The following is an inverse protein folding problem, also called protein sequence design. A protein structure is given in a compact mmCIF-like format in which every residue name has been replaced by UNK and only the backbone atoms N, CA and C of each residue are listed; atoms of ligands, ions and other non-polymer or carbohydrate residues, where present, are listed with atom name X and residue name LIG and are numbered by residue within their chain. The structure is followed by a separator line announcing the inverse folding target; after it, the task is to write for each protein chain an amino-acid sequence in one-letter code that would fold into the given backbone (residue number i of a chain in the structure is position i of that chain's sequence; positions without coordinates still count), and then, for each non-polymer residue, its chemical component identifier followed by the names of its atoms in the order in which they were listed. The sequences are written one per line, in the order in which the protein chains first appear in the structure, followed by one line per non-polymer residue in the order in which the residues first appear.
data_IF_124132317529
#
_entry.id   IF_124132317529
#
_cell.length_a   1.000
_cell.length_b   1.000
_cell.length_c   1.000
_cell.angle_alpha   90.00
_cell.angle_beta   90.00
_cell.angle_gamma   90.00
#
_symmetry.space_group_name_H-M   'P 1'
#
loop_
_entity.id
_entity.type
_entity.pdbx_description
1 polymer ?
#
# COMPACT_ATOMS: atom_id res chain seq x y z
N UNK A 1 -11.77 69.29 -14.50
CA UNK A 1 -10.62 67.81 -14.87
C UNK A 1 -11.01 67.16 -13.97
N UNK A 2 -11.30 66.05 -14.29
CA UNK A 2 -11.37 64.61 -13.35
C UNK A 2 -10.22 64.23 -12.60
N UNK A 3 -10.21 63.97 -11.58
CA UNK A 3 -9.26 63.22 -11.24
C UNK A 3 -9.02 61.68 -11.35
N UNK A 4 -8.28 61.35 -11.43
CA UNK A 4 -8.26 59.23 -11.71
C UNK A 4 -7.58 58.70 -10.19
N UNK A 5 -8.61 58.33 -9.56
CA UNK A 5 -8.02 57.11 -8.53
C UNK A 5 -7.71 55.90 -9.29
N UNK A 6 -6.48 55.82 -8.47
CA UNK A 6 -5.78 54.26 -8.65
C UNK A 6 -5.99 53.58 -7.85
N UNK A 7 -6.47 52.51 -7.73
CA UNK A 7 -6.34 51.71 -6.62
C UNK A 7 -5.40 51.15 -5.93
N UNK A 8 -4.76 51.49 -5.20
CA UNK A 8 -3.19 50.66 -4.36
C UNK A 8 -3.86 49.42 -4.15
N UNK A 9 -3.62 48.33 -4.99
CA UNK A 9 -3.44 47.12 -4.69
C UNK A 9 -2.58 46.61 -3.44
N UNK A 10 -3.50 46.69 -2.56
CA UNK A 10 -2.54 45.97 -1.16
C UNK A 10 -2.64 44.66 -1.31
N UNK A 11 -1.16 44.12 -1.35
CA UNK A 11 -0.28 42.66 -1.54
C UNK A 11 -1.00 42.21 -0.36
N UNK A 12 -1.88 40.97 -0.89
CA UNK A 12 -2.35 40.07 0.65
C UNK A 12 -0.98 39.08 0.82
N UNK A 13 -1.47 39.36 2.00
CA UNK A 13 0.57 38.32 2.76
C UNK A 13 -0.19 37.53 2.61
N UNK A 14 1.40 36.31 2.27
CA UNK A 14 1.40 34.77 2.65
C UNK A 14 0.65 33.72 1.87
N UNK A 15 0.57 33.11 0.75
CA UNK A 15 0.82 32.18 0.69
C UNK A 15 1.60 31.55 1.20
N UNK A 16 1.36 30.42 1.67
CA UNK A 16 2.42 29.42 2.04
C UNK A 16 3.07 28.76 1.28
N UNK A 17 4.44 29.13 1.07
CA UNK A 17 5.35 28.34 0.41
C UNK A 17 5.10 27.18 1.23
N UNK A 18 5.86 26.14 0.11
CA UNK A 18 5.50 24.88 1.13
C UNK A 18 6.97 24.65 1.04
N UNK A 19 7.51 24.59 2.27
CA UNK A 19 8.43 23.84 2.66
C UNK A 19 8.62 22.83 2.40
N UNK A 20 9.49 22.18 1.96
CA UNK A 20 10.15 21.14 0.94
C UNK A 20 10.23 20.08 2.57
N UNK A 21 9.46 19.28 3.29
CA UNK A 21 9.42 18.97 4.27
C UNK A 21 11.08 17.90 4.50
N UNK A 22 11.93 17.76 5.44
CA UNK A 22 13.40 16.97 5.33
C UNK A 22 12.14 16.09 5.69
N UNK A 23 13.07 14.62 5.21
CA UNK A 23 12.27 13.13 5.14
C UNK A 23 12.75 12.86 6.37
N UNK A 24 13.66 13.21 7.13
CA UNK A 24 14.26 12.39 8.01
C UNK A 24 13.25 13.06 9.65
N UNK A 25 12.35 13.91 9.06
CA UNK A 25 11.69 14.60 10.41
C UNK A 25 10.72 13.92 10.49
N UNK A 26 9.96 13.44 11.59
CA UNK A 26 9.30 12.90 12.25
C UNK A 26 7.70 13.47 11.53
N UNK A 27 7.03 12.62 10.98
CA UNK A 27 5.38 13.08 10.50
C UNK A 27 4.43 13.41 11.44
N UNK A 28 3.61 14.26 10.92
CA UNK A 28 2.81 14.73 11.67
C UNK A 28 1.58 13.36 12.39
N UNK A 29 1.41 13.70 13.91
CA UNK A 29 0.42 12.82 14.73
C UNK A 29 -1.20 12.98 14.15
N UNK A 30 -1.30 13.54 13.09
CA UNK A 30 -2.63 14.08 12.73
C UNK A 30 -3.07 13.45 11.50
N UNK A 31 -4.37 12.55 11.79
CA UNK A 31 -4.34 11.79 10.25
C UNK A 31 -5.19 12.64 9.21
N UNK A 32 -5.86 13.97 9.56
CA UNK A 32 -6.64 14.03 8.44
C UNK A 32 -5.38 15.06 7.59
N UNK A 33 -3.98 15.21 8.04
CA UNK A 33 -2.88 15.76 6.93
C UNK A 33 -3.01 14.65 5.69
N UNK A 34 -3.30 13.89 5.73
CA UNK A 34 -2.41 13.11 5.17
C UNK A 34 -3.09 12.44 3.92
N UNK A 35 -2.81 12.83 2.58
CA UNK A 35 -3.33 12.11 1.75
C UNK A 35 -3.04 10.33 1.38
N UNK A 36 -4.12 9.69 0.66
CA UNK A 36 -3.73 8.48 -0.37
C UNK A 36 -3.85 8.29 -1.15
N UNK A 37 -2.51 7.51 -1.36
CA UNK A 37 -2.15 6.81 -2.42
C UNK A 37 -2.84 6.18 -3.47
N UNK A 38 -3.06 5.93 -4.81
CA UNK A 38 -3.77 4.73 -5.37
C UNK A 38 -3.25 3.55 -4.62
N UNK A 39 -2.25 3.18 -4.63
CA UNK A 39 -1.69 1.88 -4.01
C UNK A 39 -2.42 1.51 -2.71
N UNK A 40 -2.33 2.74 -2.14
CA UNK A 40 -3.05 2.68 -0.32
C UNK A 40 -4.65 2.04 -0.43
N UNK A 41 -4.65 3.18 -1.63
CA UNK A 41 -6.50 2.85 -1.93
C UNK A 41 -6.84 1.13 -2.21
N UNK A 42 -6.14 0.31 -3.28
CA UNK A 42 -5.86 -0.66 -3.50
C UNK A 42 -6.26 -1.54 -2.51
N UNK A 43 -5.31 -1.48 -1.53
CA UNK A 43 -4.91 -2.39 -0.26
C UNK A 43 -6.32 -2.23 0.46
N UNK A 44 -6.62 -1.33 0.62
CA UNK A 44 -7.94 -1.17 1.41
C UNK A 44 -8.91 -2.30 1.15
N UNK A 45 -8.98 -2.23 -0.22
CA UNK A 45 -10.13 -3.26 -0.82
C UNK A 45 -9.63 -4.67 -0.95
N UNK A 46 -8.29 -5.37 -0.68
CA UNK A 46 -8.04 -6.33 -1.11
C UNK A 46 -8.54 -7.44 -0.06
N UNK A 47 -9.17 -8.37 -0.03
CA UNK A 47 -9.56 -9.67 0.64
C UNK A 47 -8.62 -10.18 1.36
N UNK A 48 -8.68 -10.03 2.73
CA UNK A 48 -7.41 -11.01 4.01
C UNK A 48 -6.46 -9.62 3.89
N UNK A 49 -6.74 -8.48 3.56
CA UNK A 49 -6.05 -7.32 4.52
C UNK A 49 -6.71 -6.84 5.57
N UNK A 50 -6.30 -6.90 6.23
CA UNK A 50 -6.98 -6.23 7.68
C UNK A 50 -6.93 -4.47 8.07
N UNK A 51 -6.16 -3.72 7.46
CA UNK A 51 -5.87 -2.57 7.09
C UNK A 51 -7.00 -2.00 6.80
N UNK A 52 -7.52 -0.69 7.88
CA UNK A 52 -8.67 0.02 7.23
C UNK A 52 -8.21 1.77 7.64
N UNK A 53 -8.98 3.01 6.73
CA UNK A 53 -8.83 3.89 7.42
C UNK A 53 -8.97 3.90 9.12
N UNK A 54 -9.42 4.15 9.36
CA UNK A 54 -9.79 3.84 10.95
C UNK A 54 -8.50 3.29 11.36
N UNK A 55 -7.74 2.61 11.19
CA UNK A 55 -6.87 1.60 12.01
C UNK A 55 -6.03 2.34 11.53
N UNK A 56 -5.88 3.47 10.58
CA UNK A 56 -4.54 3.64 9.80
C UNK A 56 -4.51 4.91 10.62
N UNK A 57 -5.32 5.56 11.03
CA UNK A 57 -5.93 7.02 11.67
C UNK A 57 -5.37 6.58 13.05
N UNK A 58 -5.81 5.42 13.54
CA UNK A 58 -5.10 5.22 15.09
C UNK A 58 -3.71 4.71 15.03
N UNK A 59 -3.30 4.41 14.13
CA UNK A 59 -1.73 4.22 14.63
C UNK A 59 -1.12 5.36 13.96
N UNK A 60 -1.27 6.53 13.13
CA UNK A 60 -0.98 7.68 13.07
C UNK A 60 -0.80 8.43 14.64
N UNK A 61 -2.02 8.45 14.87
CA UNK A 61 -2.47 8.69 16.81
C UNK A 61 -1.57 8.45 17.53
N UNK A 62 -1.66 7.50 17.64
CA UNK A 62 -1.05 6.42 18.66
C UNK A 62 -0.27 5.32 18.79
N UNK A 63 0.20 5.05 17.34
CA UNK A 63 1.06 3.98 17.28
C UNK A 63 2.56 4.44 17.46
N UNK A 64 3.52 2.95 17.63
CA UNK A 64 4.77 3.56 17.79
C UNK A 64 5.31 4.24 16.33
N UNK A 65 6.44 5.64 16.50
CA UNK A 65 6.70 5.55 15.37
C UNK A 65 8.15 4.88 14.97
N UNK A 66 8.58 4.61 14.01
CA UNK A 66 9.68 4.12 13.33
C UNK A 66 10.47 4.44 11.95
N UNK A 67 11.62 4.78 12.52
CA UNK A 67 12.65 5.06 10.97
C UNK A 67 13.13 4.05 10.14
N UNK A 68 12.91 3.68 9.01
CA UNK A 68 13.77 2.37 8.17
C UNK A 68 14.46 3.65 7.40
N UNK A 69 15.65 2.53 6.64
CA UNK A 69 16.16 3.54 5.29
C UNK A 69 15.40 3.02 3.98
N UNK A 70 15.09 1.84 3.88
CA UNK A 70 14.49 1.52 2.87
C UNK A 70 12.93 2.18 2.39
N UNK A 71 12.15 2.32 3.40
CA UNK A 71 10.36 2.16 3.20
C UNK A 71 10.43 3.90 4.05
N UNK A 72 10.94 4.67 4.88
CA UNK A 72 10.82 5.70 5.55
C UNK A 72 10.28 5.72 6.59
N UNK A 73 9.29 6.08 7.09
CA UNK A 73 8.47 6.46 8.30
C UNK A 73 7.28 5.59 8.24
N UNK A 74 7.41 4.52 9.71
CA UNK A 74 6.18 3.67 9.70
C UNK A 74 5.65 4.59 11.05
N UNK A 75 4.07 4.05 10.93
CA UNK A 75 3.65 3.83 12.63
C UNK A 75 3.17 2.88 12.61
N UNK A 76 3.00 1.57 14.06
CA UNK A 76 3.32 0.65 14.62
C UNK A 76 2.35 0.52 15.52
N UNK A 77 0.54 -0.08 15.96
CA UNK A 77 -0.08 -0.04 16.14
C UNK A 77 -0.46 -1.72 16.76
N UNK A 78 -0.32 -1.60 18.28
CA UNK A 78 -0.87 -3.43 18.26
C UNK A 78 -2.23 -3.12 18.97
N UNK A 79 -3.40 -4.14 18.82
CA UNK A 79 -4.35 -4.10 19.45
C UNK A 79 -4.98 -5.40 19.12
N UNK A 80 -5.54 -6.30 19.83
CA UNK A 80 -6.21 -7.52 20.02
C UNK A 80 -4.81 -8.34 19.48
N UNK A 81 -3.91 -8.68 19.91
CA UNK A 81 -2.42 -9.26 19.49
C UNK A 81 -2.37 -8.84 17.79
N UNK A 82 -2.94 -7.80 16.99
CA UNK A 82 -2.32 -7.90 15.79
C UNK A 82 -1.45 -6.44 15.90
N UNK A 83 -0.67 -6.48 15.09
CA UNK A 83 0.18 -5.58 14.54
C UNK A 83 -0.26 -4.58 13.41
N UNK A 84 -0.59 -3.27 13.27
CA UNK A 84 -1.29 -2.60 12.54
C UNK A 84 0.01 -1.84 11.97
N UNK A 85 0.84 -2.44 10.53
CA UNK A 85 2.01 -0.88 10.21
C UNK A 85 1.15 -0.47 9.01
N UNK A 86 1.91 0.93 9.42
CA UNK A 86 1.32 2.26 8.19
C UNK A 86 2.66 2.55 7.91
N UNK A 87 2.82 2.55 6.09
CA UNK A 87 4.16 2.90 5.73
C UNK A 87 3.41 4.88 5.40
N UNK A 88 4.44 5.44 5.76
CA UNK A 88 4.25 7.23 5.25
C UNK A 88 5.17 7.11 4.73
N UNK A 89 5.03 8.11 3.02
CA UNK A 89 5.94 9.12 3.03
C UNK A 89 5.45 10.66 3.12
N UNK A 90 6.43 11.20 2.85
CA UNK A 90 6.66 12.74 2.63
C UNK A 90 6.00 12.54 0.73
N UNK A 91 5.91 14.25 0.62
CA UNK A 91 5.99 14.11 -1.39
C UNK A 91 6.72 15.53 -1.16
N UNK A 92 6.54 16.36 -2.48
CA UNK A 92 7.01 16.90 -3.01
C UNK A 92 5.81 18.32 -2.86
N UNK A 93 4.90 17.87 -2.70
CA UNK A 93 3.28 18.38 -1.72
C UNK A 93 3.92 18.54 -0.60
N UNK A 94 2.80 19.59 0.69
CA UNK A 94 2.96 20.22 2.01
C UNK A 94 2.49 19.06 2.88
N UNK A 95 1.63 18.38 1.88
CA UNK A 95 0.65 16.87 2.77
C UNK A 95 1.25 15.36 2.75
N UNK A 96 1.81 15.06 3.72
CA UNK A 96 2.42 13.27 3.73
C UNK A 96 1.43 12.74 2.95
N UNK A 97 1.44 11.72 2.29
CA UNK A 97 0.80 10.55 2.15
C UNK A 97 1.10 9.24 2.95
N UNK A 98 -0.21 8.45 2.75
CA UNK A 98 -0.08 6.97 3.26
C UNK A 98 0.49 6.03 2.07
N UNK A 99 1.72 5.58 2.02
CA UNK A 99 2.01 4.52 0.93
C UNK A 99 1.72 3.42 0.57
N UNK A 100 1.35 2.75 2.04
CA UNK A 100 1.62 1.43 1.80
C UNK A 100 0.62 1.07 3.25
N UNK A 101 0.07 -0.40 3.92
CA UNK A 101 -0.36 -1.14 4.96
C UNK A 101 -0.28 -2.30 5.20
N UNK A 102 -0.18 -2.81 6.22
CA UNK A 102 -0.43 -4.28 6.33
C UNK A 102 -0.30 -4.60 7.80
N UNK A 103 -0.59 -6.13 8.39
CA UNK A 103 -1.22 -6.64 9.49
C UNK A 103 0.06 -7.46 9.84
N UNK A 104 0.50 -8.30 11.05
CA UNK A 104 1.32 -8.96 11.09
C UNK A 104 0.81 -9.32 13.13
N UNK A 105 0.98 -10.84 13.19
CA UNK A 105 0.61 -11.02 14.35
C UNK A 105 1.51 -10.29 15.30
N UNK A 106 1.60 -9.92 16.50
CA UNK A 106 2.55 -9.46 17.44
C UNK A 106 2.03 -10.34 18.24
N UNK A 107 1.33 -11.28 19.08
CA UNK A 107 1.09 -12.00 19.81
C UNK A 107 -0.19 -13.09 19.40
N UNK A 108 0.04 -13.96 19.28
CA UNK A 108 -0.91 -15.09 19.13
C UNK A 108 -1.90 -15.80 19.90
N UNK A 109 -1.57 -15.62 21.20
CA UNK A 109 -2.96 -15.98 22.35
C UNK A 109 -3.33 -14.52 22.43
N UNK A 110 -3.12 -13.46 22.50
CA UNK A 110 -3.52 -12.24 22.34
C UNK A 110 -4.96 -12.28 21.05
N UNK A 111 -4.38 -12.56 20.21
CA UNK A 111 -4.66 -12.43 19.08
C UNK A 111 -6.34 -13.57 18.96
N UNK A 112 -5.58 -14.88 19.28
CA UNK A 112 -6.83 -16.32 19.06
C UNK A 112 -8.09 -15.72 20.25
N UNK A 113 -7.67 -15.44 21.43
CA UNK A 113 -8.20 -15.11 22.60
C UNK A 113 -9.31 -14.02 22.16
N UNK A 114 -8.73 -12.92 21.09
CA UNK A 114 -9.92 -11.95 21.01
C UNK A 114 -11.17 -12.31 20.18
N UNK A 115 -12.37 -11.28 20.62
CA UNK A 115 -13.78 -12.11 19.67
C UNK A 115 -13.87 -10.83 18.77
N UNK A 116 -12.58 -10.23 18.22
CA UNK A 116 -12.15 -9.42 17.07
C UNK A 116 -12.16 -10.62 15.67
N UNK A 117 -11.50 -11.44 16.18
CA UNK A 117 -10.84 -11.82 14.83
C UNK A 117 -11.53 -13.47 14.61
N UNK A 118 -11.58 -14.04 13.68
CA UNK A 118 -11.63 -15.62 13.62
C UNK A 118 -10.67 -15.96 13.58
N UNK A 119 -10.50 -17.33 13.96
CA UNK A 119 -8.90 -18.29 13.75
C UNK A 119 -8.23 -18.01 11.92
N UNK A 120 -9.41 -17.85 11.54
CA UNK A 120 -9.21 -17.78 9.96
C UNK A 120 -8.46 -16.52 9.44
N UNK A 121 -8.73 -15.29 10.30
CA UNK A 121 -8.43 -14.20 9.94
C UNK A 121 -6.83 -14.39 10.42
N UNK A 122 -6.93 -14.97 12.05
CA UNK A 122 -5.41 -14.95 12.34
C UNK A 122 -4.54 -15.53 11.78
N UNK A 123 -4.76 -17.01 11.41
CA UNK A 123 -3.86 -17.66 10.60
C UNK A 123 -3.63 -16.87 8.64
N UNK A 124 -5.04 -16.14 8.60
CA UNK A 124 -4.41 -15.28 7.15
C UNK A 124 -3.57 -14.05 7.54
N UNK A 125 -3.72 -13.42 8.78
CA UNK A 125 -2.63 -12.15 9.09
C UNK A 125 -1.53 -12.86 8.88
N UNK A 126 -0.67 -14.04 9.95
CA UNK A 126 0.01 -14.65 9.63
C UNK A 126 0.47 -15.50 8.52
N UNK A 127 -0.17 -16.12 7.53
CA UNK A 127 0.68 -16.38 6.21
C UNK A 127 0.90 -15.14 5.47
N UNK A 128 0.10 -14.19 5.60
CA UNK A 128 0.70 -13.11 4.35
C UNK A 128 2.27 -12.41 5.19
N UNK A 129 2.02 -12.41 6.51
CA UNK A 129 2.98 -11.95 7.15
C UNK A 129 4.30 -13.18 6.83
N UNK A 130 4.56 -14.08 6.84
CA UNK A 130 5.47 -15.11 6.21
C UNK A 130 5.93 -15.16 4.79
N UNK A 131 4.61 -15.37 3.98
CA UNK A 131 4.69 -14.50 2.60
C UNK A 131 5.33 -13.95 2.43
N UNK A 132 5.52 -12.42 3.14
CA UNK A 132 5.91 -11.14 2.97
C UNK A 132 8.14 -11.17 3.13
N UNK A 133 7.87 -12.31 4.70
CA UNK A 133 8.96 -12.28 5.37
C UNK A 133 10.03 -13.15 4.45
N UNK A 134 9.31 -14.16 3.92
CA UNK A 134 10.09 -15.29 2.94
C UNK A 134 9.92 -15.22 1.84
N UNK A 135 10.34 -14.35 0.94
CA UNK A 135 9.90 -13.84 -0.63
C UNK A 135 10.25 -14.66 -1.50
N UNK A 136 11.88 -15.33 -0.99
CA UNK A 136 13.06 -16.10 -1.51
C UNK A 136 12.65 -17.71 -1.30
N UNK A 137 12.01 -17.98 -0.12
CA UNK A 137 11.39 -19.53 0.22
C UNK A 137 10.39 -19.34 -0.85
N UNK A 138 10.92 -20.65 -1.48
CA UNK A 138 9.81 -21.12 -2.19
C UNK A 138 8.55 -21.45 -1.67
N UNK A 139 7.29 -21.28 -2.23
CA UNK A 139 6.39 -21.76 -1.65
C UNK A 139 6.33 -23.84 -1.64
N UNK A 140 6.18 -24.25 -0.30
CA UNK A 140 6.27 -25.82 -0.58
C UNK A 140 5.55 -26.19 -1.67
N UNK A 141 6.44 -26.86 -2.58
CA UNK A 141 5.75 -27.62 -4.36
C UNK A 141 4.41 -28.52 -3.89
N UNK A 142 3.57 -28.25 -3.22
CA UNK A 142 2.85 -28.81 -2.58
C UNK A 142 1.24 -28.07 -2.60
N UNK A 143 1.79 -26.63 -3.01
CA UNK A 143 0.53 -25.88 -3.85
C UNK A 143 0.85 -26.09 -5.21
N UNK A 144 0.34 -26.95 -5.81
CA UNK A 144 0.41 -27.53 -6.97
C UNK A 144 -0.14 -26.33 -8.00
N UNK A 145 0.77 -25.18 -8.85
CA UNK A 145 -0.32 -24.54 -9.26
C UNK A 145 -1.25 -25.23 -10.30
N UNK A 146 -2.46 -25.18 -10.18
CA UNK A 146 -3.77 -25.52 -10.73
C UNK A 146 -3.15 -25.65 -12.02
N UNK A 147 -3.18 -26.18 -13.09
CA UNK A 147 -3.23 -26.03 -14.64
C UNK A 147 -4.19 -25.38 -15.06
N UNK A 148 -4.21 -24.00 -15.19
CA UNK A 148 -4.87 -23.36 -16.04
C UNK A 148 -5.08 -23.52 -17.36
N UNK A 149 -5.55 -25.24 -17.83
CA UNK A 149 -5.61 -25.42 -18.84
C UNK A 149 -5.95 -24.31 -20.42
N UNK A 150 -6.76 -23.47 -19.85
CA UNK A 150 -7.63 -22.39 -20.59
C UNK A 150 -6.81 -20.97 -20.35
N UNK A 151 -6.20 -20.45 -21.33
CA UNK A 151 -5.83 -19.14 -20.87
C UNK A 151 -6.72 -17.85 -20.80
N UNK A 152 -6.78 -16.96 -20.10
CA UNK A 152 -7.32 -16.20 -19.03
C UNK A 152 -7.09 -14.54 -18.78
N UNK A 153 -7.73 -14.31 -18.84
CA UNK A 153 -7.83 -12.46 -18.87
C UNK A 153 -7.23 -11.88 -17.66
N UNK A 154 -5.89 -11.19 -18.08
CA UNK A 154 -5.17 -10.22 -17.48
C UNK A 154 -4.50 -8.69 -18.20
N UNK A 155 -5.92 -7.63 -17.65
CA UNK A 155 -4.82 -6.53 -18.44
C UNK A 155 -5.23 -6.46 -19.72
N UNK A 156 -6.09 -6.95 -20.37
CA UNK A 156 -6.50 -6.82 -22.05
C UNK A 156 -5.96 -8.28 -22.76
N UNK A 157 -5.25 -8.53 -21.84
CA UNK A 157 -4.18 -9.71 -22.64
C UNK A 157 -4.72 -10.95 -22.41
N UNK A 158 -4.99 -12.30 -23.08
CA UNK A 158 -5.65 -14.36 -22.50
C UNK A 158 -4.26 -14.80 -22.13
N UNK A 159 -3.50 -14.46 -20.76
CA UNK A 159 -2.44 -15.27 -20.68
C UNK A 159 -2.52 -16.68 -20.46
N UNK A 160 -1.59 -17.35 -20.55
CA UNK A 160 -1.20 -18.62 -20.37
C UNK A 160 0.12 -18.87 -19.34
N UNK A 161 0.87 -19.63 -18.78
CA UNK A 161 1.40 -19.74 -17.98
C UNK A 161 1.94 -21.58 -17.64
N UNK A 162 3.06 -21.60 -17.89
CA UNK A 162 3.63 -23.09 -17.98
C UNK A 162 3.80 -23.08 -16.18
N UNK A 163 3.82 -24.20 -15.69
CA UNK A 163 4.08 -24.53 -14.54
C UNK A 163 6.00 -24.40 -14.48
N UNK A 164 6.43 -23.58 -13.29
CA UNK A 164 7.69 -23.01 -13.13
C UNK A 164 8.22 -21.94 -14.11
N UNK A 165 7.55 -21.72 -15.34
CA UNK A 165 7.86 -20.19 -15.86
C UNK A 165 7.89 -19.42 -14.75
N UNK A 166 8.71 -18.23 -15.17
CA UNK A 166 8.54 -16.80 -14.09
C UNK A 166 8.09 -15.88 -14.95
N UNK A 167 7.14 -16.59 -15.74
CA UNK A 167 6.50 -15.50 -16.44
C UNK A 167 5.19 -15.84 -17.35
N UNK A 168 4.40 -14.90 -17.59
CA UNK A 168 3.16 -15.27 -18.45
C UNK A 168 3.54 -14.95 -19.72
N UNK A 169 2.70 -15.76 -20.50
CA UNK A 169 2.42 -15.32 -22.03
C UNK A 169 1.24 -15.15 -22.85
N UNK A 170 1.42 -14.17 -23.37
CA UNK A 170 -0.08 -13.50 -23.94
C UNK A 170 -0.60 -14.62 -25.35
N UNK A 171 -1.70 -15.25 -25.44
CA UNK A 171 -1.61 -16.44 -26.19
C UNK A 171 -2.18 -15.48 -27.27
N UNK A 172 -2.73 -14.25 -27.82
CA UNK A 172 -2.90 -13.48 -28.57
C UNK A 172 -1.74 -12.54 -29.32
N UNK A 173 -1.08 -11.86 -28.59
CA UNK A 173 0.03 -11.10 -29.22
C UNK A 173 1.51 -12.19 -28.91
N UNK A 174 1.37 -13.31 -27.87
CA UNK A 174 3.23 -13.56 -27.99
C UNK A 174 3.88 -12.76 -26.58
N UNK A 175 3.33 -11.62 -26.44
CA UNK A 175 4.11 -10.93 -25.10
C UNK A 175 4.58 -11.96 -24.13
N UNK A 176 5.45 -12.13 -23.36
CA UNK A 176 6.01 -12.30 -22.08
C UNK A 176 6.33 -11.13 -21.35
N UNK A 177 5.47 -11.35 -20.21
CA UNK A 177 5.49 -10.39 -18.97
C UNK A 177 5.67 -11.52 -17.58
N UNK A 178 6.99 -10.39 -16.96
CA UNK A 178 7.73 -11.03 -15.87
C UNK A 178 6.62 -10.37 -14.61
N UNK A 179 5.69 -9.44 -14.52
CA UNK A 179 5.24 -8.37 -13.71
C UNK A 179 3.67 -8.29 -14.14
N UNK A 180 2.51 -7.95 -13.58
CA UNK A 180 1.27 -7.45 -13.49
C UNK A 180 1.16 -6.29 -14.17
N UNK A 181 2.11 -5.04 -13.85
CA UNK A 181 2.15 -4.22 -13.80
C UNK A 181 2.66 -3.91 -15.18
N UNK A 182 3.98 -4.72 -16.15
CA UNK A 182 4.90 -4.73 -17.40
C UNK A 182 3.19 -4.93 -18.35
N UNK A 183 2.42 -6.46 -17.88
CA UNK A 183 0.78 -6.86 -19.13
C UNK A 183 0.18 -5.78 -19.00
N UNK A 184 0.03 -5.23 -17.89
CA UNK A 184 -1.50 -4.40 -17.71
C UNK A 184 -1.01 -2.97 -18.42
N UNK A 185 0.04 -2.48 -18.74
CA UNK A 185 0.62 -1.24 -19.36
C UNK A 185 0.71 -1.35 -20.36
N UNK A 186 1.25 -2.73 -21.18
CA UNK A 186 0.83 -3.06 -21.98
C UNK A 186 -0.20 -3.20 -22.99
N UNK A 187 -0.67 -2.54 -24.31
CA UNK A 187 -1.98 -3.32 -25.21
C UNK A 187 -1.05 -4.66 -25.98
N UNK A 188 -2.13 -5.35 -26.45
CA UNK A 188 -2.27 -6.22 -27.48
C UNK A 188 -1.77 -5.59 -28.83
N UNK A 189 -1.07 -5.54 -29.08
CA UNK A 189 -0.63 -4.75 -30.73
C UNK A 189 -1.39 -6.06 -31.49
N UNK A 190 -2.83 -5.31 -31.86
CA UNK A 190 -2.94 -6.40 -33.68
C UNK A 190 -2.27 -6.73 -34.68
#
# INVERSE_FOLDING_TARGET
MSSPNAPIRTRSPDSPTGETRDLSSPPPRDPARYAQTDHFRERLRQQGRYVSLAAAGDAIREGQLRWNTTDGWRFALVRDGVRYVVVVGDTETPSPVLVTGWTEIADWEAAVESDRWSDADVNTIQLRADLSTHKERQIPGRIRPRVVARAFEVGGHRVRTAPGEGFVACADCGGRYRSKRALCESHCEQ
#
